data_IF_370823857904
#
_entry.id   IF_370823857904
#
_cell.length_a   1.000
_cell.length_b   1.000
_cell.length_c   1.000
_cell.angle_alpha   90.00
_cell.angle_beta   90.00
_cell.angle_gamma   90.00
#
_symmetry.space_group_name_H-M   'P 1'
#
loop_
_entity.id
_entity.type
_entity.pdbx_description
1 polymer ?
#
# COMPACT_ATOMS: atom_id res chain seq x y z
N UNK A 1 -15.39 -2.21 -17.30
CA UNK A 1 -14.46 -2.90 -16.63
C UNK A 1 -13.61 -2.36 -16.23
N UNK A 2 -13.02 -2.27 -15.09
CA UNK A 2 -11.97 -1.15 -14.40
C UNK A 2 -10.60 -0.72 -15.14
N UNK A 3 -10.78 0.58 -15.44
CA UNK A 3 -9.49 0.84 -16.00
C UNK A 3 -8.17 0.60 -15.47
N UNK A 4 -8.24 0.87 -14.02
CA UNK A 4 -7.05 0.95 -13.90
C UNK A 4 -6.47 -1.03 -13.58
N UNK A 5 -7.51 -1.63 -13.15
CA UNK A 5 -6.91 -2.64 -13.02
C UNK A 5 -6.38 -3.40 -14.64
N UNK A 6 -6.49 -2.77 -15.62
CA UNK A 6 -6.23 -2.99 -16.94
C UNK A 6 -4.79 -2.33 -17.44
N UNK A 7 -4.66 -1.10 -16.74
CA UNK A 7 -3.77 -0.06 -16.44
C UNK A 7 -2.26 -1.28 -15.63
N UNK A 8 -2.83 -1.39 -14.51
CA UNK A 8 -1.94 -2.32 -13.87
C UNK A 8 -1.23 -3.62 -14.64
N UNK A 9 -2.49 -4.44 -15.24
CA UNK A 9 -2.07 -5.45 -16.04
C UNK A 9 -1.00 -4.65 -17.49
N UNK A 10 -1.05 -3.75 -18.11
CA UNK A 10 -0.43 -3.42 -18.73
C UNK A 10 1.07 -3.09 -18.58
N UNK A 11 1.15 -2.03 -17.70
CA UNK A 11 2.47 -1.68 -16.51
C UNK A 11 3.02 -3.43 -16.79
N UNK A 12 2.48 -4.71 -15.79
CA UNK A 12 3.10 -5.57 -15.63
C UNK A 12 3.79 -6.34 -16.68
N UNK A 13 2.93 -6.54 -18.21
CA UNK A 13 3.33 -6.70 -19.10
C UNK A 13 4.27 -5.47 -20.42
N UNK A 14 4.63 -5.13 -19.41
CA UNK A 14 5.71 -3.82 -20.38
C UNK A 14 5.32 -3.07 -21.27
N UNK A 15 3.70 -3.05 -21.29
CA UNK A 15 3.21 -1.99 -22.32
C UNK A 15 3.17 -0.79 -21.85
N UNK A 16 4.00 0.27 -21.46
CA UNK A 16 4.06 0.96 -20.79
C UNK A 16 3.36 2.42 -21.31
N UNK A 17 3.21 2.25 -22.77
CA UNK A 17 2.59 3.03 -23.30
C UNK A 17 0.56 3.24 -23.21
N UNK A 18 0.37 1.84 -23.36
CA UNK A 18 -1.15 1.55 -23.11
C UNK A 18 -1.26 1.72 -21.63
N UNK A 19 -0.25 1.50 -20.88
CA UNK A 19 -0.59 2.08 -19.16
C UNK A 19 -0.54 3.24 -18.93
N UNK A 20 -0.11 4.17 -19.74
CA UNK A 20 -0.39 5.45 -19.51
C UNK A 20 -1.77 6.13 -20.25
N UNK A 21 -2.17 5.09 -21.35
CA UNK A 21 -4.03 5.80 -21.43
C UNK A 21 -4.30 5.35 -20.41
N UNK A 22 -4.68 4.39 -20.09
CA UNK A 22 -5.53 3.88 -19.27
C UNK A 22 -5.02 4.41 -17.88
N UNK A 23 -4.20 4.76 -17.50
CA UNK A 23 -3.95 5.32 -15.96
C UNK A 23 -4.93 6.50 -16.65
N UNK A 24 -4.28 7.31 -17.35
CA UNK A 24 -5.13 8.84 -17.51
C UNK A 24 -6.39 8.75 -17.91
N UNK A 25 -7.10 7.74 -18.55
CA UNK A 25 -8.69 7.40 -18.54
C UNK A 25 -9.23 7.01 -16.65
N UNK A 26 -8.24 6.48 -16.10
CA UNK A 26 -8.78 6.00 -14.87
C UNK A 26 -8.34 7.21 -13.81
N UNK A 27 -7.69 8.03 -14.48
CA UNK A 27 -8.00 9.04 -13.53
C UNK A 27 -8.75 10.47 -13.95
N UNK A 28 -9.07 10.43 -15.21
CA UNK A 28 -10.35 11.51 -15.85
C UNK A 28 -11.50 10.86 -14.69
N UNK A 29 -11.54 9.79 -14.29
CA UNK A 29 -13.14 9.65 -13.52
C UNK A 29 -12.55 9.60 -11.74
N UNK A 30 -11.18 9.23 -11.51
CA UNK A 30 -11.00 9.51 -10.23
C UNK A 30 -9.35 10.26 -10.14
N UNK A 31 -9.41 11.57 -9.91
CA UNK A 31 -8.53 12.36 -9.59
C UNK A 31 -7.50 12.60 -8.78
N UNK A 32 -7.97 11.79 -7.69
CA UNK A 32 -7.72 12.28 -6.55
C UNK A 32 -7.04 10.51 -5.88
N UNK A 33 -6.84 9.55 -6.86
CA UNK A 33 -6.62 8.38 -6.81
C UNK A 33 -4.92 8.51 -6.76
N UNK A 34 -4.52 8.20 -5.43
CA UNK A 34 -2.89 8.22 -5.50
C UNK A 34 -2.13 7.05 -6.40
N UNK A 35 -2.55 6.17 -6.34
CA UNK A 35 -1.92 4.88 -7.06
C UNK A 35 -2.49 5.40 -8.33
N UNK A 36 -3.06 5.82 -8.99
CA UNK A 36 -3.03 5.89 -10.36
C UNK A 36 -2.14 6.92 -10.96
N UNK A 37 -1.67 7.78 -9.75
CA UNK A 37 -0.67 8.88 -10.66
C UNK A 37 0.95 8.28 -10.04
N UNK A 38 0.91 6.68 -8.89
CA UNK A 38 2.36 6.61 -8.90
C UNK A 38 1.94 5.50 -10.20
N UNK A 39 1.13 4.92 -10.54
CA UNK A 39 1.31 3.23 -11.31
C UNK A 39 1.53 3.82 -12.62
N UNK A 40 1.08 5.50 -13.24
CA UNK A 40 1.71 6.47 -14.39
C UNK A 40 2.81 6.82 -14.22
N UNK A 41 3.78 7.40 -13.31
CA UNK A 41 4.90 7.66 -13.09
C UNK A 41 5.98 7.25 -13.21
N UNK A 42 5.32 5.82 -12.88
CA UNK A 42 6.52 4.37 -13.10
C UNK A 42 6.12 4.01 -14.78
N UNK A 43 5.09 4.19 -15.22
CA UNK A 43 5.26 3.83 -16.84
C UNK A 43 6.08 4.79 -17.55
N UNK A 44 6.04 6.41 -17.33
CA UNK A 44 6.68 7.71 -17.74
C UNK A 44 7.87 7.57 -17.45
N UNK A 45 8.03 6.80 -16.35
CA UNK A 45 9.53 6.27 -15.82
C UNK A 45 10.54 5.53 -17.37
N UNK A 46 9.52 4.62 -17.32
CA UNK A 46 10.28 3.66 -18.31
C UNK A 46 10.02 3.88 -19.55
N UNK A 47 8.87 4.93 -20.23
CA UNK A 47 9.02 5.82 -21.44
C UNK A 47 9.88 6.43 -21.65
N UNK A 48 11.11 6.85 -21.06
CA UNK A 48 11.65 8.28 -20.39
C UNK A 48 11.49 9.50 -20.52
N UNK A 49 10.32 9.46 -20.08
CA UNK A 49 8.95 11.04 -19.86
C UNK A 49 9.59 11.36 -18.37
N UNK A 50 10.48 11.70 -17.98
CA UNK A 50 10.76 12.06 -16.51
C UNK A 50 10.07 13.13 -15.92
N UNK A 51 10.08 13.95 -16.95
CA UNK A 51 9.51 15.11 -16.25
C UNK A 51 8.00 15.37 -15.90
N UNK A 52 7.32 14.44 -16.85
CA UNK A 52 6.26 14.40 -16.36
C UNK A 52 5.93 13.05 -15.46
N UNK A 53 7.09 12.07 -15.05
CA UNK A 53 6.99 11.43 -13.90
C UNK A 53 7.13 12.23 -12.81
N UNK A 54 7.74 13.01 -12.86
CA UNK A 54 8.08 13.79 -11.79
C UNK A 54 6.96 14.66 -11.11
N UNK A 55 6.42 14.94 -12.15
CA UNK A 55 5.12 15.70 -11.76
C UNK A 55 3.67 14.79 -11.24
N UNK A 56 3.72 14.04 -12.11
CA UNK A 56 2.46 13.08 -11.09
C UNK A 56 3.43 12.33 -9.68
N UNK A 57 4.38 11.98 -9.57
CA UNK A 57 4.73 11.73 -8.36
C UNK A 57 4.75 12.44 -7.11
N UNK A 58 4.87 13.98 -7.66
CA UNK A 58 4.78 15.30 -6.50
C UNK A 58 3.01 15.16 -6.62
N UNK A 59 2.57 15.17 -7.36
CA UNK A 59 0.96 15.32 -6.93
C UNK A 59 0.45 14.18 -6.17
N UNK A 60 1.48 12.67 -6.10
CA UNK A 60 0.83 11.71 -5.33
C UNK A 60 0.91 11.69 -4.36
N UNK A 61 2.53 12.53 -3.58
CA UNK A 61 3.11 13.20 -2.39
C UNK A 61 1.88 14.06 -1.88
N UNK A 62 1.67 14.95 -2.43
CA UNK A 62 0.27 16.06 -1.77
C UNK A 62 -0.97 15.04 -1.56
N UNK A 63 -1.56 13.98 -2.25
CA UNK A 63 -2.38 13.62 -2.40
C UNK A 63 -2.45 12.55 -1.17
N UNK A 64 -1.44 11.72 -0.89
CA UNK A 64 -1.11 10.79 -0.25
C UNK A 64 -1.02 11.61 1.13
N UNK A 65 -0.29 12.71 1.89
CA UNK A 65 -0.06 13.18 2.62
C UNK A 65 -1.70 13.35 3.21
N UNK A 66 -2.89 13.84 2.41
CA UNK A 66 -3.94 14.27 2.43
C UNK A 66 -4.99 13.66 3.08
N UNK A 67 -4.94 12.15 2.40
CA UNK A 67 -5.39 11.00 2.64
C UNK A 67 -4.81 10.17 4.13
N UNK A 68 -3.38 10.94 4.81
CA UNK A 68 -2.47 10.51 5.94
C UNK A 68 -1.82 8.91 5.76
N UNK A 69 -2.17 8.15 4.52
CA UNK A 69 -1.68 7.28 3.75
C UNK A 69 -0.02 7.01 3.92
N UNK A 70 0.70 6.74 4.91
CA UNK A 70 2.17 6.54 5.16
C UNK A 70 2.68 5.76 4.00
N UNK A 71 1.82 4.70 3.85
CA UNK A 71 3.18 3.32 2.38
C UNK A 71 2.93 4.52 1.47
N UNK A 72 1.48 4.93 1.38
CA UNK A 72 1.47 5.80 -0.14
C UNK A 72 2.44 6.74 -0.50
N UNK A 73 2.68 7.70 0.85
CA UNK A 73 3.35 8.92 1.32
C UNK A 73 5.25 8.22 0.60
N UNK A 74 5.49 7.51 1.19
CA UNK A 74 6.49 6.42 1.44
C UNK A 74 6.78 6.25 -0.64
N UNK A 75 6.08 5.24 -1.28
CA UNK A 75 5.88 4.77 -2.73
C UNK A 75 6.35 6.49 -3.43
N UNK A 76 4.88 7.30 -3.38
CA UNK A 76 5.32 8.15 -3.90
C UNK A 76 6.45 9.32 -3.93
N UNK A 77 7.20 9.28 -2.31
CA UNK A 77 8.64 9.93 -2.65
C UNK A 77 9.69 9.17 -3.00
N UNK A 78 9.60 8.17 -3.22
CA UNK A 78 10.53 6.85 -3.43
C UNK A 78 10.83 7.39 -5.15
N UNK A 79 9.43 7.20 -5.84
CA UNK A 79 9.15 7.96 -7.65
C UNK A 79 9.83 9.16 -7.53
N UNK A 80 9.56 9.90 -6.80
CA UNK A 80 9.79 11.10 -6.89
C UNK A 80 11.17 11.27 -6.60
N UNK A 81 12.57 10.71 -5.93
CA UNK A 81 13.79 10.75 -6.04
C UNK A 81 14.18 9.90 -7.39
N UNK A 82 13.25 8.80 -7.58
CA UNK A 82 13.84 8.50 -8.79
C UNK A 82 13.73 9.26 -10.25
N UNK A 83 12.48 10.12 -10.04
CA UNK A 83 12.72 10.65 -11.63
C UNK A 83 13.62 11.97 -11.36
N UNK A 84 13.74 12.44 -9.92
CA UNK A 84 14.59 13.74 -9.72
C UNK A 84 16.33 13.06 -10.21
N UNK A 85 17.01 11.83 -9.91
CA UNK A 85 17.93 10.87 -10.37
C UNK A 85 17.81 11.22 -11.98
N UNK A 86 16.76 10.69 -12.47
CA UNK A 86 17.11 10.76 -14.56
C UNK A 86 17.24 12.49 -14.86
N UNK A 87 16.88 13.35 -13.96
CA UNK A 87 16.57 14.51 -14.53
C UNK A 87 17.94 15.16 -13.70
N UNK A 88 18.99 14.35 -13.57
CA UNK A 88 20.52 14.40 -12.83
C UNK A 88 20.32 15.59 -11.64
N UNK A 89 19.41 16.06 -11.12
CA UNK A 89 18.74 16.59 -9.81
C UNK A 89 19.27 15.36 -8.41
N UNK A 90 20.76 14.62 -8.53
CA UNK A 90 21.12 14.08 -7.81
C UNK A 90 21.08 14.41 -6.35
N UNK A 91 21.33 15.47 -5.94
CA UNK A 91 21.30 15.81 -4.49
C UNK A 91 19.61 16.16 -3.76
N UNK A 92 18.86 16.65 -4.88
CA UNK A 92 17.23 16.42 -4.16
C UNK A 92 16.86 15.23 -4.41
N UNK A 93 17.33 13.95 -5.27
CA UNK A 93 17.09 12.84 -4.99
C UNK A 93 17.52 12.33 -3.30
N UNK A 94 18.47 12.36 -3.39
CA UNK A 94 19.36 12.06 -2.39
C UNK A 94 18.63 12.28 -0.90
N UNK A 95 17.84 13.94 -1.08
CA UNK A 95 17.43 14.18 0.17
C UNK A 95 15.81 13.50 0.49
N UNK A 96 15.27 13.28 -0.61
CA UNK A 96 14.30 12.49 -0.89
C UNK A 96 14.48 10.68 -0.57
N UNK A 97 15.42 10.54 -0.89
CA UNK A 97 15.28 8.92 -0.03
C UNK A 97 16.17 8.97 1.17
N UNK A 98 16.68 9.64 1.64
CA UNK A 98 16.96 9.60 3.14
C UNK A 98 15.22 9.98 4.05
N UNK A 99 14.38 10.90 3.45
CA UNK A 99 13.05 10.64 3.92
C UNK A 99 12.74 9.46 3.97
N UNK A 100 12.58 8.92 2.77
CA UNK A 100 12.39 7.50 2.56
C UNK A 100 12.45 7.01 3.69
N UNK A 101 13.80 6.73 3.64
CA UNK A 101 14.47 5.78 4.97
C UNK A 101 14.14 5.65 6.44
N UNK A 102 13.46 7.04 6.66
CA UNK A 102 12.79 7.31 8.37
C UNK A 102 11.12 6.93 7.83
N UNK A 103 10.86 6.46 6.86
CA UNK A 103 9.57 5.64 6.43
C UNK A 103 9.59 4.49 6.92
N UNK A 104 10.58 3.66 6.34
CA UNK A 104 11.00 2.12 6.00
C UNK A 104 12.51 2.25 5.73
N UNK A 105 13.45 1.58 6.59
CA UNK A 105 14.27 1.43 6.40
C UNK A 105 15.31 0.01 6.26
N UNK A 106 13.98 -0.62 5.78
CA UNK A 106 14.08 -1.89 5.50
C UNK A 106 13.94 -2.45 3.76
N UNK A 107 13.40 -1.28 2.74
CA UNK A 107 13.30 -0.95 2.00
C UNK A 107 14.40 -1.42 0.82
N UNK A 108 14.34 -3.15 0.36
CA UNK A 108 15.68 -3.47 -0.48
C UNK A 108 15.85 -2.66 -1.80
N UNK A 109 14.64 -1.53 -2.43
CA UNK A 109 15.83 -0.55 -3.16
C UNK A 109 16.34 0.48 -2.90
N UNK A 110 16.36 0.80 -1.65
CA UNK A 110 16.60 1.98 -1.03
C UNK A 110 18.59 1.90 -1.13
N UNK A 111 19.29 0.67 -0.69
CA UNK A 111 20.77 0.70 -1.19
C UNK A 111 21.48 0.82 -2.05
N UNK A 112 20.46 -0.05 -3.66
CA UNK A 112 20.41 0.41 -4.51
C UNK A 112 20.32 1.63 -5.42
N UNK A 113 19.33 2.53 -4.89
CA UNK A 113 19.66 3.92 -5.02
C UNK A 113 20.18 4.98 -4.49
N UNK A 114 20.80 4.54 -3.00
CA UNK A 114 21.73 5.32 -2.69
C UNK A 114 23.03 5.36 -3.57
N UNK A 115 23.59 4.07 -3.33
CA UNK A 115 24.72 3.16 -4.41
C UNK A 115 24.79 4.28 -5.83
N UNK A 116 23.76 4.18 -6.51
CA UNK A 116 23.47 4.72 -7.64
C UNK A 116 23.57 6.56 -7.52
N UNK A 117 23.10 7.29 -6.39
CA UNK A 117 23.20 8.51 -6.53
C UNK A 117 24.33 8.74 -6.47
N UNK A 118 25.36 8.09 -4.65
CA UNK A 118 26.46 8.43 -4.62
C UNK A 118 27.21 8.49 -5.71
N UNK A 119 27.46 7.62 -6.58
CA UNK A 119 28.65 7.36 -7.70
C UNK A 119 28.39 8.90 -8.62
N UNK A 120 26.92 8.62 -9.18
CA UNK A 120 26.49 9.92 -9.38
C UNK A 120 26.85 11.52 -8.41
N UNK A 121 26.73 11.63 -7.92
CA UNK A 121 27.26 12.77 -7.19
C UNK A 121 28.61 12.92 -6.32
N UNK A 122 29.41 11.98 -6.71
CA UNK A 122 31.28 12.13 -6.64
C UNK A 122 31.62 12.59 -8.15
N UNK A 123 30.37 12.45 -8.81
CA UNK A 123 31.37 13.57 -10.50
C UNK A 123 30.54 14.86 -10.54
N UNK A 124 29.60 15.76 -9.32
CA UNK A 124 29.15 16.45 -9.19
C UNK A 124 29.87 17.43 -8.28
N UNK A 125 30.06 18.64 -8.70
CA UNK A 125 30.66 19.63 -7.89
C UNK A 125 29.74 20.05 -6.46
N UNK A 126 30.90 20.12 -5.60
CA UNK A 126 30.70 20.18 -4.23
C UNK A 126 29.34 21.20 -3.80
N UNK A 127 29.47 22.34 -4.47
CA UNK A 127 28.35 23.65 -4.77
C UNK A 127 26.77 23.21 -5.11
N UNK A 128 26.55 22.26 -6.30
CA UNK A 128 25.64 21.82 -6.54
C UNK A 128 25.25 20.30 -5.47
N UNK A 129 25.57 19.88 -4.70
CA UNK A 129 25.73 18.76 -3.64
C UNK A 129 24.55 19.66 -2.86
N UNK A 130 24.00 20.45 -2.69
CA UNK A 130 22.82 21.01 -2.00
C UNK A 130 21.19 20.54 -2.25
N UNK A 131 20.32 20.16 -1.54
CA UNK A 131 19.28 20.26 -2.12
C UNK A 131 17.95 21.46 -1.88
N UNK A 132 17.69 22.00 -3.50
CA UNK A 132 16.95 22.82 -3.50
C UNK A 132 15.67 22.97 -3.27
N UNK A 133 14.79 21.71 -2.88
CA UNK A 133 13.52 21.27 -3.04
C UNK A 133 12.77 20.40 -1.55
N UNK A 134 12.12 21.28 -1.46
CA UNK A 134 11.23 20.80 -0.09
C UNK A 134 10.40 19.37 0.25
N UNK A 135 10.35 18.78 1.27
CA UNK A 135 10.15 17.38 1.48
C UNK A 135 8.34 17.13 1.03
N UNK A 136 7.50 18.30 1.05
CA UNK A 136 6.41 18.34 0.83
C UNK A 136 6.28 19.51 -0.72
N UNK A 137 6.07 18.54 -2.17
CA UNK A 137 5.82 19.53 -3.03
C UNK A 137 4.76 20.53 -3.31
N UNK A 138 4.74 21.89 -3.72
CA UNK A 138 3.80 22.89 -4.06
C UNK A 138 3.45 22.65 -5.50
N UNK A 139 2.27 21.83 -5.27
CA UNK A 139 1.43 21.25 -6.98
C UNK A 139 0.26 21.36 -6.64
N UNK A 140 -0.77 22.22 -7.52
CA UNK A 140 -1.79 22.32 -7.74
C UNK A 140 -2.28 21.17 -7.88
N UNK A 141 -3.22 20.78 -7.49
CA UNK A 141 -3.90 19.00 -7.53
C UNK A 141 -4.97 19.40 -8.45
N UNK A 142 -5.17 18.57 -9.63
CA UNK A 142 -5.88 18.42 -10.78
C UNK A 142 -7.56 18.26 -10.22
N UNK A 143 -8.21 19.59 -9.60
CA UNK A 143 -9.71 19.24 -9.16
C UNK A 143 -10.59 19.12 -10.93
N UNK A 144 -11.27 18.08 -10.85
CA UNK A 144 -11.99 18.10 -12.22
C UNK A 144 -12.90 19.04 -12.18
N UNK A 145 -12.60 19.66 -13.53
CA UNK A 145 -13.45 20.96 -13.88
C UNK A 145 -13.32 20.92 -15.73
N UNK A 146 -13.60 20.54 -16.57
CA UNK A 146 -13.36 21.20 -18.06
C UNK A 146 -12.25 20.71 -18.97
N UNK A 147 -12.29 20.60 -19.87
CA UNK A 147 -11.02 20.39 -20.92
C UNK A 147 -10.60 21.42 -21.42
N UNK A 148 -9.33 21.83 -21.29
CA UNK A 148 -9.15 22.89 -22.22
C UNK A 148 -7.60 22.28 -23.41
N UNK A 149 -8.11 23.10 -24.58
CA UNK A 149 -7.21 22.30 -25.73
C UNK A 149 -6.56 24.10 -25.89
N UNK A 150 -5.48 24.46 -26.54
CA UNK A 150 -4.21 24.57 -25.74
C UNK A 150 -3.46 26.17 -26.33
N UNK A 151 -2.69 26.80 -25.43
CA UNK A 151 -1.58 27.54 -25.51
C UNK A 151 -2.19 28.52 -26.35
N UNK A 152 -1.70 30.12 -25.43
CA UNK A 152 -0.82 31.04 -25.47
C UNK A 152 -0.01 31.81 -24.71
N UNK A 153 1.43 31.67 -24.82
CA UNK A 153 2.34 32.29 -24.28
C UNK A 153 2.24 33.93 -24.10
N UNK A 154 2.25 34.68 -23.30
CA UNK A 154 2.92 35.70 -23.07
C UNK A 154 2.98 36.14 -21.98
N UNK A 155 3.94 37.23 -22.10
CA UNK A 155 5.34 37.65 -20.94
C UNK A 155 4.70 38.88 -19.89
N UNK A 156 5.23 38.93 -18.17
CA UNK A 156 5.81 40.24 -18.11
C UNK A 156 4.15 41.20 -17.70
N UNK A 157 4.13 41.58 -16.45
CA UNK A 157 4.54 42.69 -15.76
C UNK A 157 4.02 42.69 -14.21
N UNK A 158 4.46 43.15 -13.27
CA UNK A 158 4.75 43.62 -11.34
C UNK A 158 2.80 44.87 -11.56
N UNK A 159 2.32 44.36 -10.26
CA UNK A 159 2.18 45.22 -9.35
C UNK A 159 1.49 45.60 -8.14
N UNK A 160 1.30 45.38 -6.97
CA UNK A 160 0.79 45.26 -6.18
C UNK A 160 -0.99 45.63 -5.65
N UNK A 161 -0.24 44.61 -4.48
CA UNK A 161 -1.38 45.08 -2.78
C UNK A 161 -2.94 45.79 -3.26
N UNK A 162 -3.87 45.48 -2.61
CA UNK A 162 -4.71 46.24 -1.63
C UNK A 162 -5.48 44.65 -0.90
N UNK A 163 -5.73 45.30 0.44
CA UNK A 163 -6.17 44.20 0.99
C UNK A 163 -7.75 43.93 1.57
N UNK A 164 -8.26 43.16 2.35
CA UNK A 164 -9.36 42.68 2.86
C UNK A 164 -10.77 42.87 2.63
N UNK A 165 -11.48 41.52 2.70
CA UNK A 165 -12.58 41.45 3.79
C UNK A 165 -13.28 39.66 3.38
N UNK A 166 -13.43 39.14 4.78
CA UNK A 166 -14.05 37.43 4.76
C UNK A 166 -15.24 37.28 3.83
N UNK A 167 -15.59 36.06 3.28
CA UNK A 167 -16.42 35.69 2.39
C UNK A 167 -17.34 34.55 3.52
N UNK A 168 -18.54 34.67 3.64
CA UNK A 168 -19.18 34.06 4.65
C UNK A 168 -19.34 32.33 4.60
N UNK A 169 -19.33 32.06 5.73
CA UNK A 169 -19.47 30.40 5.67
C UNK A 169 -20.80 29.54 5.12
N UNK A 170 -21.17 29.06 4.38
CA UNK A 170 -22.01 28.80 3.78
C UNK A 170 -22.49 27.49 4.48
N UNK A 171 -23.78 27.35 5.39
CA UNK A 171 -24.20 26.52 6.48
C UNK A 171 -24.68 25.35 5.65
N UNK A 172 -24.43 23.72 5.40
CA UNK A 172 -24.91 22.63 5.76
C UNK A 172 -26.01 21.75 6.13
N UNK A 173 -27.60 21.78 5.40
CA UNK A 173 -28.58 21.35 6.14
C UNK A 173 -28.33 19.64 6.97
N UNK A 174 -29.29 19.29 7.43
CA UNK A 174 -29.04 17.71 8.55
C UNK A 174 -29.22 16.81 7.46
N UNK A 175 -29.28 16.81 6.68
CA UNK A 175 -29.63 15.16 5.48
C UNK A 175 -27.98 15.18 5.00
N UNK A 176 -27.05 16.03 5.34
CA UNK A 176 -25.94 16.08 5.15
C UNK A 176 -24.63 15.25 6.00
N UNK A 177 -25.20 15.09 7.05
CA UNK A 177 -24.29 14.47 8.90
C UNK A 177 -24.05 13.20 8.20
N UNK A 178 -22.85 12.66 7.74
CA UNK A 178 -22.28 11.36 7.42
C UNK A 178 -21.90 10.79 8.89
N UNK A 179 -22.29 9.66 9.34
CA UNK A 179 -21.54 9.15 10.60
C UNK A 179 -20.56 7.88 9.96
N UNK A 180 -19.32 8.00 10.21
CA UNK A 180 -18.45 7.05 9.69
C UNK A 180 -17.62 6.18 10.81
N UNK A 181 -17.11 5.28 10.68
CA UNK A 181 -15.94 4.61 12.41
C UNK A 181 -15.48 3.72 11.59
N UNK A 182 -13.92 3.43 12.26
CA UNK A 182 -13.18 2.35 11.72
C UNK A 182 -12.62 2.13 13.14
N UNK A 183 -11.83 0.87 12.89
CA UNK A 183 -10.96 0.22 14.21
C UNK A 183 -9.72 -0.19 14.21
N UNK A 184 -8.95 -0.59 14.72
CA UNK A 184 -7.75 -0.37 14.90
C UNK A 184 -7.37 -2.03 16.07
N UNK A 185 -6.38 -2.56 16.49
CA UNK A 185 -6.33 -3.12 17.24
C UNK A 185 -7.05 -3.07 18.90
N UNK A 186 -6.65 -1.93 19.25
CA UNK A 186 -6.30 -1.56 20.84
C UNK A 186 -7.43 -0.29 20.41
N UNK A 187 -8.13 0.43 19.80
CA UNK A 187 -9.27 1.73 19.31
C UNK A 187 -9.88 1.46 18.43
N UNK A 188 -11.15 2.00 18.46
CA UNK A 188 -12.08 2.34 17.69
C UNK A 188 -12.63 4.04 17.59
N UNK A 189 -12.19 4.72 16.50
CA UNK A 189 -12.36 5.75 16.22
C UNK A 189 -13.99 6.11 15.54
N UNK A 190 -14.68 6.62 15.85
CA UNK A 190 -16.28 7.48 15.59
C UNK A 190 -16.00 8.85 15.06
N UNK A 191 -16.33 9.39 13.69
CA UNK A 191 -16.16 10.28 13.09
C UNK A 191 -17.39 10.64 12.50
N UNK A 192 -18.00 12.01 13.32
CA UNK A 192 -19.44 12.61 12.46
C UNK A 192 -18.69 13.87 12.06
N UNK A 193 -19.19 13.97 10.79
CA UNK A 193 -18.65 14.94 9.48
C UNK A 193 -20.01 15.91 9.73
N UNK A 194 -20.17 17.01 10.51
CA UNK A 194 -20.80 17.98 10.34
C UNK A 194 -20.10 19.04 10.36
N UNK A 195 -20.77 20.43 9.06
CA UNK A 195 -20.03 21.62 9.31
C UNK A 195 -20.71 22.69 10.36
N UNK A 196 -19.52 23.61 10.95
CA UNK A 196 -20.24 24.22 12.28
C UNK A 196 -20.31 23.93 13.68
N UNK A 197 -19.53 23.19 14.00
CA UNK A 197 -19.68 22.44 14.86
C UNK A 197 -18.66 23.61 16.13
N UNK A 198 -19.72 23.62 16.74
CA UNK A 198 -18.81 25.01 18.23
C UNK A 198 -18.32 23.92 19.18
N UNK A 199 -17.15 24.33 19.11
CA UNK A 199 -16.40 23.36 20.81
C UNK A 199 -16.78 23.76 22.15
N UNK A 200 -17.32 24.70 22.60
CA UNK A 200 -17.72 24.83 23.44
C UNK A 200 -19.31 24.72 23.71
N UNK A 201 -19.83 24.35 22.45
CA UNK A 201 -21.54 24.00 22.82
C UNK A 201 -21.68 22.11 22.09
N UNK A 202 -20.66 21.48 22.21
CA UNK A 202 -21.00 19.92 21.68
C UNK A 202 -20.61 19.24 23.38
N UNK A 203 -22.14 18.58 23.20
CA UNK A 203 -21.69 17.41 25.17
C UNK A 203 -21.36 16.51 24.34
N UNK A 204 -20.51 15.48 24.74
CA UNK A 204 -20.06 14.32 24.62
C UNK A 204 -19.72 13.79 26.14
N UNK A 205 -20.59 12.06 25.91
CA UNK A 205 -20.23 11.78 26.93
C UNK A 205 -20.39 10.05 26.39
N UNK A 206 -19.00 10.02 26.99
CA UNK A 206 -18.12 8.53 27.10
C UNK A 206 -18.67 7.66 28.19
N UNK A 207 -19.20 6.46 28.18
CA UNK A 207 -19.18 5.60 29.45
C UNK A 207 -19.10 4.25 29.10
N UNK A 208 -18.66 3.39 29.97
CA UNK A 208 -18.20 1.83 29.73
C UNK A 208 -18.63 1.38 28.53
N UNK A 209 -19.87 1.27 28.21
CA UNK A 209 -20.51 0.72 26.96
C UNK A 209 -21.59 1.59 26.12
N UNK A 210 -21.41 2.69 26.32
CA UNK A 210 -22.16 3.86 25.60
C UNK A 210 -21.58 5.03 25.52
N UNK A 211 -21.88 5.61 23.96
CA UNK A 211 -21.36 7.01 23.85
C UNK A 211 -22.59 7.67 23.11
N UNK A 212 -22.76 9.04 23.90
CA UNK A 212 -23.40 10.08 23.78
C UNK A 212 -22.84 10.72 22.87
N UNK A 213 -23.22 11.56 21.94
CA UNK A 213 -22.95 13.00 21.51
C UNK A 213 -23.96 13.56 20.95
N UNK A 214 -23.67 15.13 21.44
CA UNK A 214 -24.90 15.90 21.00
C UNK A 214 -24.24 17.47 20.52
N UNK A 215 -24.91 17.86 19.93
CA UNK A 215 -24.53 19.62 19.60
C UNK A 215 -25.61 20.21 18.88
N UNK A 216 -25.51 21.71 18.39
CA UNK A 216 -26.28 22.46 17.62
C UNK A 216 -26.08 22.40 16.78
N UNK A 217 -26.82 22.62 15.76
CA UNK A 217 -26.54 22.77 14.55
C UNK A 217 -26.78 24.36 13.77
N UNK A 218 -25.60 25.15 13.47
CA UNK A 218 -25.85 26.45 13.03
C UNK A 218 -26.07 26.22 12.43
N UNK A 219 -27.36 27.43 12.06
CA UNK A 219 -28.43 27.66 10.91
C UNK A 219 -29.65 26.96 11.03
N UNK A 220 -30.19 26.53 12.27
CA UNK A 220 -31.70 25.49 12.28
C UNK A 220 -31.92 25.43 14.06
N UNK A 221 -32.61 25.60 14.14
CA UNK A 221 -33.15 25.35 15.89
C UNK A 221 -33.09 23.92 16.48
N UNK A 222 -32.66 22.98 15.68
CA UNK A 222 -32.22 22.05 16.54
C UNK A 222 -30.62 21.22 16.41
N UNK A 223 -30.72 20.63 17.39
CA UNK A 223 -29.46 19.85 18.21
C UNK A 223 -29.57 18.58 17.22
N UNK A 224 -28.56 18.35 16.62
CA UNK A 224 -28.18 16.48 16.21
C UNK A 224 -27.48 16.18 18.19
N UNK A 225 -28.42 14.48 17.53
CA UNK A 225 -28.01 14.02 18.69
C UNK A 225 -27.46 12.48 17.95
N UNK A 226 -26.48 12.00 18.53
CA UNK A 226 -25.89 10.45 18.02
C UNK A 226 -25.58 10.38 19.34
N UNK A 227 -25.96 9.11 19.60
CA UNK A 227 -26.58 8.07 20.71
C UNK A 227 -25.57 6.30 20.23
N UNK A 228 -24.75 6.07 20.65
CA UNK A 228 -24.38 4.05 20.69
C UNK A 228 -24.78 3.74 21.94
N UNK A 229 -25.82 3.09 22.43
CA UNK A 229 -25.99 2.18 23.45
C UNK A 229 -26.77 1.04 23.50
N UNK A 230 -26.18 -0.50 23.41
CA UNK A 230 -24.82 -0.61 23.74
C UNK A 230 -23.49 -0.24 22.49
N UNK A 231 -22.45 -0.39 22.97
CA UNK A 231 -21.47 -0.36 21.87
C UNK A 231 -20.85 -1.70 21.92
N UNK A 232 -20.62 -2.34 20.86
CA UNK A 232 -20.17 -4.17 20.76
C UNK A 232 -19.31 -4.82 21.60
N UNK A 233 -18.08 -3.97 22.54
CA UNK A 233 -17.57 -4.36 23.81
C UNK A 233 -17.57 -3.14 24.68
N UNK A 234 -16.95 -3.54 25.61
CA UNK A 234 -16.71 -2.62 26.60
C UNK A 234 -15.28 -1.84 26.29
N UNK A 235 -15.47 -0.25 26.69
CA UNK A 235 -14.31 0.65 26.51
C UNK A 235 -13.64 0.96 27.75
N UNK A 236 -12.58 1.73 27.63
CA UNK A 236 -11.87 2.66 28.93
C UNK A 236 -12.34 3.93 28.61
N UNK A 237 -13.11 4.65 29.26
CA UNK A 237 -13.55 6.17 29.69
C UNK A 237 -12.24 7.15 29.51
N UNK A 238 -11.58 6.61 30.44
CA UNK A 238 -10.30 7.56 31.35
C UNK A 238 -9.38 7.60 29.49
N UNK A 239 -9.40 6.54 29.02
CA UNK A 239 -8.35 6.64 27.91
C UNK A 239 -9.04 7.07 26.96
N UNK A 240 -9.81 7.24 27.13
CA UNK A 240 -10.70 7.78 25.11
C UNK A 240 -10.81 9.32 25.47
N UNK A 241 -10.73 9.22 24.26
CA UNK A 241 -10.27 10.96 23.35
C UNK A 241 -11.66 11.69 22.54
N UNK A 242 -12.03 12.43 22.93
CA UNK A 242 -12.71 13.37 21.60
C UNK A 242 -11.64 14.52 20.87
N UNK A 243 -12.08 15.28 19.85
CA UNK A 243 -11.60 16.11 19.07
C UNK A 243 -12.64 17.05 18.16
N UNK A 244 -12.44 18.11 18.18
CA UNK A 244 -13.89 18.63 17.71
C UNK A 244 -13.17 19.68 16.91
N UNK A 245 -13.37 19.44 15.64
CA UNK A 245 -13.07 20.65 14.26
C UNK A 245 -13.92 21.06 13.32
N UNK A 246 -14.00 22.30 13.04
CA UNK A 246 -15.06 22.96 12.16
C UNK A 246 -15.80 22.08 11.27
N UNK A 247 -15.32 20.85 10.49
CA UNK A 247 -15.67 20.36 9.73
C UNK A 247 -16.27 18.62 10.23
N UNK A 248 -15.99 18.23 11.52
CA UNK A 248 -15.79 17.09 11.89
C UNK A 248 -15.84 16.74 13.41
N UNK A 249 -16.54 16.02 14.29
CA UNK A 249 -15.94 15.30 15.36
C UNK A 249 -15.52 14.01 15.53
N UNK A 250 -14.44 13.72 15.88
CA UNK A 250 -13.74 12.47 15.95
C UNK A 250 -13.82 11.90 17.35
N UNK A 251 -14.20 10.94 17.99
CA UNK A 251 -14.64 10.24 19.24
C UNK A 251 -13.56 8.85 18.95
N UNK A 252 -12.46 9.16 19.53
CA UNK A 252 -11.00 7.66 19.88
C UNK A 252 -11.64 7.27 21.26
N UNK A 253 -12.40 5.88 20.62
CA UNK A 253 -12.79 5.34 22.23
C UNK A 253 -11.73 4.20 22.48
N UNK A 254 -11.34 3.82 23.64
CA UNK A 254 -10.03 2.81 23.78
C UNK A 254 -10.78 1.56 24.19
N UNK A 255 -10.68 0.62 23.50
CA UNK A 255 -11.09 -1.41 23.73
C UNK A 255 -10.49 -1.78 25.42
N UNK A 256 -11.37 -2.02 25.94
CA UNK A 256 -10.69 -2.12 27.82
C UNK A 256 -10.23 -3.98 27.41
N UNK A 257 -10.40 -4.45 26.41
CA UNK A 257 -9.83 -5.76 26.29
C UNK A 257 -9.22 -5.65 24.08
N UNK A 258 -7.30 -5.36 24.52
CA UNK A 258 -7.05 -5.24 23.24
C UNK A 258 -7.26 -6.65 22.27
N UNK A 259 -7.63 -6.79 20.79
CA UNK A 259 -7.60 -7.61 20.18
C UNK A 259 -8.95 -7.77 19.67
N UNK A 260 -9.98 -7.77 20.80
CA UNK A 260 -11.38 -7.77 20.35
C UNK A 260 -12.03 -6.98 18.65
N UNK A 261 -12.12 -7.75 17.70
CA UNK A 261 -12.61 -6.91 16.38
C UNK A 261 -13.87 -7.02 16.31
N UNK A 262 -14.73 -5.40 16.59
CA UNK A 262 -16.15 -5.36 16.61
C UNK A 262 -16.07 -5.31 14.98
N UNK A 263 -17.69 -6.25 14.74
CA UNK A 263 -18.10 -6.43 13.55
C UNK A 263 -18.88 -5.49 13.26
N UNK A 264 -19.83 -4.63 14.23
CA UNK A 264 -20.35 -3.35 14.47
C UNK A 264 -20.53 -2.22 15.58
N UNK A 265 -20.84 -1.14 15.22
CA UNK A 265 -20.52 -0.10 16.31
C UNK A 265 -21.37 -0.28 17.70
N UNK A 266 -22.43 -1.22 17.03
CA UNK A 266 -23.65 -1.70 18.54
C UNK A 266 -23.16 -3.02 18.40
N UNK A 267 -23.82 -3.24 19.73
CA UNK A 267 -24.23 -4.55 19.85
C UNK A 267 -25.36 -4.77 19.15
N UNK A 268 -25.83 -6.29 18.22
CA UNK A 268 -26.77 -6.54 17.83
C UNK A 268 -28.13 -7.15 19.41
N UNK A 269 -28.87 -6.04 19.07
CA UNK A 269 -30.46 -6.22 20.12
C UNK A 269 -30.15 -7.90 20.06
N UNK A 270 -29.77 -9.16 20.64
CA UNK A 270 -30.18 -10.09 20.90
C UNK A 270 -31.00 -10.12 22.44
N UNK A 271 -32.37 -10.54 21.99
CA UNK A 271 -33.50 -10.48 23.02
C UNK A 271 -33.07 -11.52 24.05
N UNK A 272 -32.82 -11.37 25.68
CA UNK A 272 -33.30 -11.96 26.57
C UNK A 272 -31.80 -12.63 26.78
N UNK A 273 -31.35 -12.77 27.82
CA UNK A 273 -30.44 -13.89 28.82
C UNK A 273 -31.48 -14.65 29.25
N UNK A 274 -30.46 -15.56 29.90
CA UNK A 274 -31.29 -17.09 30.57
C UNK A 274 -31.33 -17.89 29.67
N UNK A 275 -30.86 -19.21 29.73
CA UNK A 275 -30.40 -20.17 30.95
C UNK A 275 -29.30 -20.68 30.84
N UNK A 276 -28.00 -21.03 31.80
CA UNK A 276 -27.09 -22.33 32.26
C UNK A 276 -28.02 -23.47 32.15
N UNK A 277 -27.60 -24.60 31.92
CA UNK A 277 -27.91 -25.68 31.99
C UNK A 277 -26.49 -26.66 31.82
N UNK A 278 -25.86 -26.71 32.73
CA UNK A 278 -25.21 -28.23 32.99
C UNK A 278 -25.48 -29.47 32.43
N UNK A 279 -25.21 -30.79 32.27
CA UNK A 279 -25.16 -31.54 32.19
C UNK A 279 -24.70 -32.75 30.97
N UNK A 280 -23.20 -33.02 31.30
CA UNK A 280 -22.92 -34.50 31.80
C UNK A 280 -23.73 -35.58 30.07
N UNK A 281 -22.84 -36.48 30.37
CA UNK A 281 -21.76 -37.39 29.59
C UNK A 281 -21.73 -38.02 28.61
N UNK A 282 -20.60 -38.51 28.23
CA UNK A 282 -19.80 -39.23 28.26
C UNK A 282 -18.87 -39.36 27.71
N UNK A 283 -17.50 -39.85 28.59
CA UNK A 283 -16.36 -40.59 28.24
C UNK A 283 -16.48 -41.91 27.35
N UNK A 284 -15.62 -42.16 26.45
CA UNK A 284 -14.75 -43.29 26.75
C UNK A 284 -13.38 -43.34 26.41
N UNK A 285 -12.55 -43.89 27.51
CA UNK A 285 -11.08 -44.17 27.59
C UNK A 285 -10.41 -45.22 26.61
N UNK A 286 -9.56 -44.75 26.24
CA UNK A 286 -8.62 -45.79 25.71
C UNK A 286 -7.21 -45.17 26.25
N UNK A 287 -6.40 -45.82 27.57
CA UNK A 287 -5.55 -45.94 28.11
C UNK A 287 -4.35 -47.07 27.30
N UNK A 288 -3.13 -46.60 27.04
CA UNK A 288 -1.83 -47.33 27.56
C UNK A 288 -0.87 -46.09 26.80
N UNK A 289 0.10 -46.65 27.29
CA UNK A 289 1.59 -46.49 28.52
C UNK A 289 2.44 -45.51 27.88
N UNK A 290 2.80 -44.26 28.23
CA UNK A 290 4.67 -44.08 28.30
C UNK A 290 5.18 -44.97 28.69
N UNK A 291 6.07 -45.08 27.83
CA UNK A 291 7.77 -45.33 28.12
C UNK A 291 8.99 -44.86 27.72
N UNK A 292 9.95 -44.77 28.37
CA UNK A 292 10.66 -43.81 28.43
C UNK A 292 11.87 -44.53 27.36
N UNK A 293 12.05 -44.06 26.39
CA UNK A 293 13.43 -44.03 25.10
C UNK A 293 13.59 -43.40 24.73
N UNK A 294 15.00 -43.43 24.09
CA UNK A 294 16.18 -41.88 23.91
C UNK A 294 15.62 -41.62 22.33
N UNK A 295 15.47 -40.16 21.73
CA UNK A 295 14.94 -39.55 20.80
C UNK A 295 15.17 -40.11 19.40
N UNK A 296 14.61 -40.16 18.27
CA UNK A 296 14.93 -40.19 17.25
C UNK A 296 16.14 -39.46 16.58
N UNK A 297 17.33 -39.72 16.42
CA UNK A 297 18.19 -38.81 16.19
C UNK A 297 18.15 -38.72 14.60
N UNK A 298 17.62 -37.17 14.02
CA UNK A 298 17.77 -37.27 12.19
C UNK A 298 19.19 -36.96 11.72
N UNK A 299 18.80 -36.96 10.39
CA UNK A 299 20.39 -37.01 9.93
C UNK A 299 20.85 -35.91 9.31
N UNK A 300 21.73 -34.74 9.44
CA UNK A 300 21.80 -33.46 9.62
C UNK A 300 22.67 -33.77 8.16
N UNK A 301 21.96 -33.29 6.75
CA UNK A 301 23.22 -33.49 5.82
C UNK A 301 23.15 -31.88 6.07
N UNK A 302 24.46 -31.19 6.56
CA UNK A 302 24.83 -29.81 5.82
C UNK A 302 26.44 -30.15 5.53
N UNK A 303 26.62 -30.33 3.82
CA UNK A 303 27.98 -30.53 4.07
C UNK A 303 28.45 -29.13 3.01
N UNK A 304 27.61 -28.30 3.24
CA UNK A 304 27.93 -27.02 2.85
C UNK A 304 28.03 -25.62 3.97
N UNK A 305 29.45 -25.05 4.04
CA UNK A 305 29.09 -24.22 5.10
C UNK A 305 28.70 -22.66 4.85
N UNK A 306 28.46 -21.86 5.62
CA UNK A 306 28.14 -20.39 5.44
C UNK A 306 28.10 -19.78 3.98
N UNK A 307 27.25 -19.76 2.96
CA UNK A 307 27.85 -19.12 1.74
C UNK A 307 27.16 -17.47 2.20
N UNK A 308 28.92 -16.67 2.20
CA UNK A 308 28.55 -15.70 1.83
C UNK A 308 27.59 -14.78 1.46
N UNK A 309 26.56 -14.01 1.36
CA UNK A 309 25.55 -13.47 0.20
C UNK A 309 25.68 -12.18 -0.25
N UNK A 310 26.50 -11.56 0.26
CA UNK A 310 27.26 -10.40 0.08
C UNK A 310 27.92 -10.09 -1.32
N UNK A 311 27.97 -11.32 -2.16
CA UNK A 311 29.06 -10.91 -3.42
C UNK A 311 28.19 -11.72 -4.61
N UNK A 312 26.87 -11.51 -4.44
CA UNK A 312 25.53 -11.45 -5.80
C UNK A 312 25.29 -10.35 -6.17
N UNK A 313 25.67 -9.32 -5.49
CA UNK A 313 24.50 -8.14 -5.71
C UNK A 313 25.40 -6.75 -6.92
N UNK A 314 26.58 -7.09 -7.21
CA UNK A 314 27.17 -6.34 -8.23
C UNK A 314 27.46 -6.57 -9.75
N UNK A 315 27.24 -7.46 -9.91
CA UNK A 315 27.29 -8.00 -11.46
C UNK A 315 26.16 -8.02 -12.11
N UNK A 316 24.68 -8.34 -11.66
CA UNK A 316 23.30 -8.52 -12.48
C UNK A 316 22.53 -7.03 -11.78
N UNK A 317 23.51 -5.94 -11.92
CA UNK A 317 22.33 -4.79 -11.60
C UNK A 317 21.84 -4.43 -13.00
N UNK A 318 22.14 -4.70 -14.09
CA UNK A 318 21.37 -4.16 -15.21
C UNK A 318 20.31 -4.98 -15.68
N UNK A 319 20.25 -6.41 -15.20
CA UNK A 319 18.81 -7.29 -15.81
C UNK A 319 17.94 -7.23 -14.82
N UNK A 320 17.81 -6.20 -14.00
CA UNK A 320 17.13 -6.77 -12.63
C UNK A 320 16.04 -5.05 -13.13
N UNK A 321 15.74 -4.76 -13.84
CA UNK A 321 14.90 -4.00 -14.58
C UNK A 321 13.58 -4.82 -15.09
N UNK A 322 13.65 -5.90 -15.57
CA UNK A 322 12.61 -6.92 -15.87
C UNK A 322 12.14 -7.35 -14.81
N UNK A 323 12.49 -7.11 -13.45
CA UNK A 323 12.27 -7.86 -12.07
C UNK A 323 10.50 -7.31 -11.49
N UNK A 324 9.71 -6.31 -12.37
CA UNK A 324 8.39 -6.09 -11.99
C UNK A 324 6.96 -6.53 -12.61
N UNK A 325 7.18 -8.17 -13.05
CA UNK A 325 6.28 -8.34 -13.56
C UNK A 325 6.73 -9.81 -14.04
N UNK A 326 7.39 -10.48 -13.40
CA UNK A 326 7.04 -12.11 -13.40
C UNK A 326 6.48 -12.55 -12.67
N UNK A 327 6.00 -13.22 -12.99
CA UNK A 327 5.07 -14.03 -11.95
C UNK A 327 5.31 -15.19 -11.10
N UNK A 328 5.28 -15.23 -9.71
CA UNK A 328 5.63 -16.09 -8.46
C UNK A 328 5.95 -17.39 -9.03
N UNK A 329 5.65 -17.97 -10.26
CA UNK A 329 5.88 -19.25 -10.39
C UNK A 329 7.69 -18.84 -11.50
N UNK A 330 7.54 -18.27 -12.18
CA UNK A 330 8.75 -17.49 -13.10
C UNK A 330 9.84 -16.94 -11.95
N UNK A 331 9.37 -16.61 -10.28
CA UNK A 331 10.59 -16.36 -9.84
C UNK A 331 11.28 -17.54 -9.29
N UNK A 332 10.12 -18.58 -8.76
CA UNK A 332 10.63 -19.90 -8.45
C UNK A 332 11.62 -21.02 -9.24
N UNK A 333 11.27 -20.88 -10.01
CA UNK A 333 12.13 -21.73 -11.59
C UNK A 333 13.63 -20.47 -11.91
N UNK A 334 13.16 -19.59 -11.80
CA UNK A 334 14.60 -18.37 -11.89
C UNK A 334 15.86 -18.96 -10.42
N UNK A 335 14.98 -19.12 -9.73
CA UNK A 335 15.95 -19.25 -8.44
C UNK A 335 15.88 -20.81 -8.17
N UNK A 336 15.62 -21.66 -8.40
CA UNK A 336 16.06 -23.07 -8.70
C UNK A 336 17.07 -23.82 -9.63
N UNK A 337 16.90 -22.62 -10.53
CA UNK A 337 17.72 -22.95 -12.17
C UNK A 337 19.20 -22.23 -11.22
N UNK A 338 19.15 -21.07 -10.33
CA UNK A 338 20.35 -20.37 -10.48
C UNK A 338 21.20 -21.38 -9.43
N UNK A 339 20.50 -22.19 -8.40
CA UNK A 339 21.19 -22.78 -7.70
C UNK A 339 21.51 -24.21 -7.86
N UNK A 340 21.02 -24.78 -9.14
CA UNK A 340 21.17 -26.32 -9.38
C UNK A 340 22.55 -26.23 -9.98
N UNK A 341 22.73 -27.33 -10.14
CA UNK A 341 24.41 -28.00 -10.82
C UNK A 341 23.97 -28.39 -12.21
N UNK A 342 25.11 -27.81 -13.17
CA UNK A 342 25.07 -28.04 -14.60
C UNK A 342 24.17 -28.98 -15.44
N UNK A 343 24.85 -30.52 -14.73
CA UNK A 343 23.79 -31.42 -14.97
C UNK A 343 21.96 -30.75 -15.07
N UNK A 344 21.87 -30.66 -13.36
CA UNK A 344 20.30 -30.33 -13.41
C UNK A 344 19.55 -29.41 -13.80
N UNK A 345 20.35 -28.24 -14.35
CA UNK A 345 19.54 -27.49 -15.51
C UNK A 345 19.96 -28.11 -16.47
N UNK A 346 20.70 -28.73 -17.03
CA UNK A 346 20.37 -29.36 -18.44
C UNK A 346 19.08 -30.35 -18.71
N UNK A 347 18.75 -31.36 -16.92
CA UNK A 347 17.84 -31.70 -17.02
C UNK A 347 16.63 -31.26 -17.03
N UNK A 348 16.88 -29.76 -16.48
CA UNK A 348 15.40 -28.93 -15.96
C UNK A 348 14.99 -28.57 -17.32
N UNK A 349 15.91 -28.25 -18.49
CA UNK A 349 15.87 -27.32 -19.68
C UNK A 349 15.18 -28.58 -20.63
N UNK A 350 15.73 -29.87 -20.29
CA UNK A 350 15.13 -30.61 -21.39
C UNK A 350 13.94 -30.93 -21.04
N UNK A 351 13.79 -31.45 -19.88
CA UNK A 351 12.48 -31.85 -19.42
C UNK A 351 11.31 -30.64 -20.06
N UNK A 352 11.41 -29.76 -19.46
CA UNK A 352 10.20 -28.66 -19.76
C UNK A 352 10.38 -28.28 -21.14
N UNK A 353 11.62 -28.70 -22.13
CA UNK A 353 10.92 -28.41 -22.96
C UNK A 353 10.79 -29.94 -24.42
N UNK A 354 10.81 -30.75 -23.34
CA UNK A 354 10.06 -32.32 -23.93
C UNK A 354 8.57 -32.28 -23.64
N UNK A 355 7.99 -31.85 -22.65
CA UNK A 355 7.33 -31.74 -21.91
C UNK A 355 6.35 -30.82 -22.47
N UNK A 356 7.07 -29.73 -22.91
CA UNK A 356 5.98 -28.78 -24.04
C UNK A 356 5.58 -27.50 -22.12
N UNK A 357 6.22 -27.74 -21.23
CA UNK A 357 6.31 -26.57 -20.63
C UNK A 357 5.44 -27.10 -19.09
N UNK A 358 4.94 -28.64 -19.16
CA UNK A 358 4.04 -29.03 -18.09
C UNK A 358 4.70 -30.14 -16.97
N UNK A 359 6.37 -30.58 -17.45
CA UNK A 359 7.18 -31.25 -16.00
C UNK A 359 8.33 -30.57 -15.98
N UNK A 360 8.73 -30.85 -14.51
CA UNK A 360 10.29 -30.21 -14.33
C UNK A 360 10.61 -31.00 -13.78
N UNK A 361 11.78 -31.84 -14.29
CA UNK A 361 12.91 -33.11 -13.58
C UNK A 361 14.14 -32.63 -12.83
N UNK A 362 14.68 -32.47 -12.02
CA UNK A 362 16.16 -31.99 -12.02
C UNK A 362 16.87 -33.26 -12.21
N UNK A 363 16.43 -34.22 -12.20
CA UNK A 363 17.58 -35.33 -12.42
C UNK A 363 17.52 -36.09 -13.84
N UNK A 364 19.18 -35.51 -14.12
CA UNK A 364 19.37 -35.93 -15.51
C UNK A 364 20.13 -37.63 -15.96
N UNK A 365 19.52 -38.12 -14.82
CA UNK A 365 19.83 -39.95 -15.28
C UNK A 365 18.38 -40.14 -15.40
N UNK A 366 17.69 -39.78 -14.93
CA UNK A 366 16.36 -40.28 -15.17
C UNK A 366 16.07 -39.51 -16.75
N UNK A 367 16.16 -38.00 -17.19
CA UNK A 367 15.46 -37.63 -18.25
C UNK A 367 16.65 -37.10 -19.67
N UNK A 368 17.97 -38.21 -18.87
CA UNK A 368 18.86 -37.42 -19.89
C UNK A 368 18.58 -38.38 -21.24
N UNK A 369 18.32 -39.86 -20.83
CA UNK A 369 17.90 -40.70 -21.98
C UNK A 369 16.10 -41.39 -22.25
N UNK A 370 15.63 -40.54 -21.47
CA UNK A 370 13.98 -40.98 -21.73
C UNK A 370 13.47 -39.42 -22.52
N UNK A 371 12.77 -39.60 -22.78
CA UNK A 371 11.71 -38.44 -23.54
C UNK A 371 10.52 -38.18 -22.40
N UNK A 372 10.75 -37.09 -22.01
CA UNK A 372 8.99 -36.58 -21.02
C UNK A 372 8.13 -36.57 -22.11
N UNK A 373 7.09 -36.99 -21.49
CA UNK A 373 5.82 -36.79 -22.39
C UNK A 373 4.90 -36.05 -21.36
N UNK A 374 4.25 -34.46 -22.16
CA UNK A 374 3.50 -33.79 -21.51
C UNK A 374 2.48 -34.52 -20.63
N UNK A 375 2.17 -34.25 -19.04
CA UNK A 375 1.35 -34.41 -18.31
C UNK A 375 0.35 -33.14 -18.04
N UNK A 376 -0.57 -32.97 -19.07
CA UNK A 376 -1.33 -31.99 -18.65
C UNK A 376 -2.21 -31.78 -17.48
N UNK A 377 -2.19 -30.62 -16.76
CA UNK A 377 -3.39 -30.76 -15.61
C UNK A 377 -4.94 -31.42 -16.12
N UNK A 378 -5.42 -32.08 -14.85
CA UNK A 378 -6.58 -32.45 -14.82
C UNK A 378 -7.66 -31.69 -15.74
N UNK A 379 -8.07 -31.91 -16.90
CA UNK A 379 -9.33 -31.49 -17.03
C UNK A 379 -8.60 -30.80 -19.03
N UNK A 380 -7.51 -30.99 -19.58
CA UNK A 380 -6.75 -30.05 -20.84
C UNK A 380 -6.02 -31.37 -21.05
N UNK A 381 -6.48 -31.47 -22.86
CA UNK A 381 -5.51 -32.54 -23.38
C UNK A 381 -5.01 -31.74 -24.80
N UNK A 382 -3.59 -32.48 -24.25
CA UNK A 382 -2.54 -31.90 -25.02
C UNK A 382 -2.84 -32.07 -26.64
N UNK A 383 -3.16 -30.83 -27.04
CA UNK A 383 -3.11 -31.04 -28.66
C UNK A 383 -1.79 -31.25 -29.57
N UNK A 384 -1.66 -32.23 -30.34
CA UNK A 384 -0.08 -32.11 -31.65
C UNK A 384 -0.59 -31.56 -32.33
N UNK A 385 0.20 -30.09 -32.65
CA UNK A 385 0.56 -28.82 -33.78
C UNK A 385 1.31 -29.87 -34.80
#
# INVERSE_FOLDING_TARGET
>A
MNDAHRADAALSASRHDEAIELYTKALSVNPTAVKYYIGRATAYQRTSKHTESLKDAEIAVVLAKKRGTRELIKDAQFRRAVALYHLGKFADASFLLNIVKVFDDKDKMLPIWEAKIAAKLQNVPEDERKPTIEETPIVEIPTASAPTAPAKVEESASKQTTGQAPTPIAVTPLNKIKTDWYQVHDTVTLTIMAKGISKDRADVKIEDESVYISFPIDGTASEYSYAVDPLYASIDPAQSKYRITPNKLEVTLRKASPGVRWHELERPADVGQSDSTTAQQSTTEVTVPIREGPAPAYPTSSKSGAKNWDKVVVDDLDDLDELDGGDETSRFFKQLYSGATPEQQRAMMKSYSESGGTVLSTDWSNVGNKTVVPEPPEGMEAKKY
#
